data_IF_105577006820
#
_entry.id   IF_105577006820
#
_cell.length_a   1.000
_cell.length_b   1.000
_cell.length_c   1.000
_cell.angle_alpha   90.00
_cell.angle_beta   90.00
_cell.angle_gamma   90.00
#
_symmetry.space_group_name_H-M   'P 1'
#
loop_
_entity.id
_entity.type
_entity.pdbx_description
1 polymer ?
#
# COMPACT_ATOMS: atom_id res chain seq x y z
N UNK A 1 14.68 -17.03 -26.09
CA UNK A 1 15.00 -16.21 -25.14
C UNK A 1 14.45 -16.27 -23.59
N UNK A 2 14.97 -17.21 -22.55
CA UNK A 2 14.91 -16.96 -21.64
C UNK A 2 13.80 -16.39 -20.83
N UNK A 3 12.74 -16.48 -20.81
CA UNK A 3 11.61 -15.72 -20.21
C UNK A 3 11.69 -15.35 -18.94
N UNK A 4 12.29 -13.62 -18.53
CA UNK A 4 12.87 -13.01 -17.67
C UNK A 4 11.46 -13.46 -16.41
N UNK A 5 11.80 -13.78 -15.52
CA UNK A 5 10.32 -14.09 -14.40
C UNK A 5 10.53 -13.06 -13.37
N UNK A 6 9.33 -12.33 -13.55
CA UNK A 6 9.11 -11.43 -12.72
C UNK A 6 10.06 -11.52 -10.77
N UNK A 7 10.28 -10.33 -10.84
CA UNK A 7 10.38 -10.05 -8.97
C UNK A 7 9.63 -9.29 -8.64
N UNK A 8 9.02 -9.60 -6.93
CA UNK A 8 8.37 -8.97 -5.93
C UNK A 8 9.22 -8.82 -4.84
N UNK A 9 8.54 -7.58 -4.34
CA UNK A 9 9.51 -7.10 -2.63
C UNK A 9 8.16 -7.33 -2.19
N UNK A 10 8.04 -8.42 -0.83
CA UNK A 10 7.34 -8.35 -0.25
C UNK A 10 8.02 -7.63 1.22
N UNK A 11 6.95 -6.76 1.43
CA UNK A 11 7.11 -5.65 2.74
C UNK A 11 6.65 -6.53 4.01
N UNK A 12 6.30 -7.46 4.97
CA UNK A 12 5.75 -8.46 5.42
C UNK A 12 4.97 -7.49 6.52
N UNK A 13 6.34 -6.44 7.42
CA UNK A 13 5.31 -5.75 8.61
C UNK A 13 3.77 -4.63 7.74
N UNK A 14 4.07 -3.80 6.58
CA UNK A 14 2.85 -3.74 5.32
C UNK A 14 2.48 -4.49 5.00
N UNK A 15 2.83 -5.67 4.92
CA UNK A 15 1.88 -6.83 4.01
C UNK A 15 1.61 -6.29 2.55
N UNK A 16 2.49 -5.40 2.29
CA UNK A 16 2.68 -5.07 0.39
C UNK A 16 3.16 -5.94 -0.33
N UNK A 17 2.52 -5.82 -1.32
CA UNK A 17 3.75 -7.07 -2.64
C UNK A 17 3.82 -5.85 -3.70
N UNK A 18 4.95 -5.51 -3.90
CA UNK A 18 5.73 -4.27 -4.50
C UNK A 18 6.08 -5.35 -6.04
N UNK A 19 5.34 -5.66 -7.64
CA UNK A 19 6.23 -6.25 -8.32
C UNK A 19 7.49 -4.92 -8.83
N UNK A 20 8.91 -5.84 -9.19
CA UNK A 20 10.26 -4.76 -9.54
C UNK A 20 10.81 -5.76 -10.84
N UNK A 21 11.37 -4.72 -11.18
CA UNK A 21 12.48 -5.73 -12.34
C UNK A 21 13.98 -5.85 -11.02
N UNK A 22 15.11 -6.97 -12.01
CA UNK A 22 16.01 -7.25 -11.62
C UNK A 22 17.09 -5.95 -11.90
N UNK A 23 16.55 -4.94 -12.52
CA UNK A 23 17.18 -3.83 -12.62
C UNK A 23 17.29 -2.95 -11.82
N UNK A 24 15.63 -2.65 -11.45
CA UNK A 24 15.59 -1.34 -10.60
C UNK A 24 15.84 -1.90 -9.00
N UNK A 25 16.06 -3.46 -8.54
CA UNK A 25 16.27 -4.07 -7.81
C UNK A 25 18.01 -3.85 -7.50
N UNK A 26 18.84 -3.90 -8.47
CA UNK A 26 19.98 -3.36 -9.04
C UNK A 26 20.49 -1.98 -8.87
N UNK A 27 19.57 -0.84 -9.54
CA UNK A 27 20.13 -0.27 -9.75
C UNK A 27 19.56 1.05 -8.77
N UNK A 28 18.40 0.77 -8.51
CA UNK A 28 17.72 1.68 -7.11
C UNK A 28 17.75 1.48 -5.93
N UNK A 29 17.51 -0.04 -5.39
CA UNK A 29 17.42 -0.76 -4.52
C UNK A 29 19.10 -0.82 -3.81
N UNK A 30 20.36 -0.99 -4.66
CA UNK A 30 21.32 -1.31 -4.65
C UNK A 30 21.65 -2.68 -3.76
N UNK A 31 20.75 -3.57 -4.77
CA UNK A 31 20.95 -5.47 -4.38
C UNK A 31 21.85 -5.92 -5.66
N UNK A 32 22.97 -6.06 -5.59
CA UNK A 32 23.75 -7.42 -6.50
C UNK A 32 23.32 -8.13 -7.15
N UNK A 33 22.91 -8.40 -8.41
CA UNK A 33 21.92 -9.78 -9.10
C UNK A 33 21.86 -10.68 -8.26
N UNK A 34 23.30 -11.09 -7.81
CA UNK A 34 23.73 -12.56 -7.30
C UNK A 34 23.17 -12.34 -5.78
N UNK A 35 23.26 -11.44 -5.11
CA UNK A 35 23.33 -11.45 -3.77
C UNK A 35 21.38 -11.23 -3.92
N UNK A 36 20.34 -11.20 -4.92
CA UNK A 36 19.28 -11.04 -5.16
C UNK A 36 18.83 -12.22 -5.50
N UNK A 37 19.25 -13.26 -6.27
CA UNK A 37 19.02 -14.76 -6.65
C UNK A 37 19.39 -15.42 -4.90
N UNK A 38 20.09 -14.96 -4.25
CA UNK A 38 20.29 -15.93 -2.87
C UNK A 38 18.84 -15.57 -1.99
N UNK A 39 18.72 -14.30 -1.92
CA UNK A 39 17.56 -13.59 -0.99
C UNK A 39 16.40 -14.56 -1.73
N UNK A 40 15.91 -14.67 -3.00
CA UNK A 40 15.03 -15.22 -3.79
C UNK A 40 15.05 -17.31 -3.07
N UNK A 41 16.08 -17.57 -3.36
CA UNK A 41 16.33 -18.85 -3.08
C UNK A 41 16.10 -19.61 -1.73
N UNK A 42 16.93 -18.81 -0.71
CA UNK A 42 16.66 -18.82 0.49
C UNK A 42 15.51 -18.26 1.41
N UNK A 43 15.00 -17.67 0.76
CA UNK A 43 13.65 -16.67 1.16
C UNK A 43 14.25 -15.79 3.10
N UNK A 44 15.40 -15.26 2.56
CA UNK A 44 15.91 -14.19 3.25
C UNK A 44 15.82 -13.24 3.88
N UNK A 45 15.40 -13.02 5.00
CA UNK A 45 14.73 -11.52 4.96
C UNK A 45 16.29 -10.34 4.45
N UNK A 46 15.47 -9.07 4.14
CA UNK A 46 16.49 -8.09 3.71
C UNK A 46 16.18 -7.35 5.17
N UNK A 47 17.24 -6.79 6.00
CA UNK A 47 16.88 -6.35 6.92
C UNK A 47 17.29 -4.64 6.62
N UNK A 48 17.84 -4.58 5.91
CA UNK A 48 17.80 -2.65 5.16
C UNK A 48 16.81 -2.76 4.61
N UNK A 49 16.38 -3.31 3.75
CA UNK A 49 14.65 -3.25 2.96
C UNK A 49 13.52 -3.36 3.74
N UNK A 50 13.82 -4.29 5.24
CA UNK A 50 12.34 -4.77 5.26
C UNK A 50 11.77 -5.53 4.48
N UNK A 51 12.01 -6.68 3.87
CA UNK A 51 11.40 -7.12 3.03
C UNK A 51 11.94 -9.00 2.76
N UNK A 52 11.46 -8.97 1.86
CA UNK A 52 11.78 -10.50 1.43
C UNK A 52 11.59 -10.19 -0.36
N UNK A 53 12.28 -10.90 -0.91
CA UNK A 53 12.28 -10.92 -2.92
C UNK A 53 12.20 -12.03 -2.48
N UNK A 54 10.70 -12.20 -3.78
CA UNK A 54 10.08 -13.58 -4.38
C UNK A 54 9.69 -13.55 -5.56
N UNK A 55 9.95 -15.23 -6.38
CA UNK A 55 9.67 -15.22 -7.74
C UNK A 55 7.67 -14.50 -8.20
N UNK A 56 7.31 -15.17 -7.06
CA UNK A 56 5.84 -16.04 -7.04
C UNK A 56 5.15 -15.08 -5.90
N UNK A 57 3.91 -14.46 -5.68
CA UNK A 57 2.97 -14.29 -4.41
C UNK A 57 2.91 -14.91 -3.86
N UNK A 58 2.91 -14.96 -2.58
CA UNK A 58 3.36 -15.79 -1.50
C UNK A 58 1.61 -16.16 -0.95
N UNK A 59 1.87 -17.11 -0.42
CA UNK A 59 0.36 -17.44 0.52
C UNK A 59 0.26 -17.31 1.62
N UNK A 60 -0.80 -17.15 2.30
CA UNK A 60 -1.05 -16.51 3.27
C UNK A 60 -0.28 -17.52 4.43
N UNK A 61 -0.41 -19.02 4.08
CA UNK A 61 0.01 -19.78 4.77
C UNK A 61 1.86 -19.66 5.14
N UNK A 62 2.45 -19.24 4.18
CA UNK A 62 3.67 -19.25 3.84
C UNK A 62 4.31 -17.59 4.27
N UNK A 63 3.49 -16.53 4.14
CA UNK A 63 3.77 -15.32 4.48
C UNK A 63 3.64 -15.51 6.26
N UNK A 64 2.72 -16.17 6.91
CA UNK A 64 2.87 -16.79 8.38
C UNK A 64 4.50 -17.14 9.01
N UNK A 65 5.12 -18.01 8.61
CA UNK A 65 5.64 -18.68 8.46
C UNK A 65 6.76 -18.25 8.54
N UNK A 66 7.59 -16.95 7.43
CA UNK A 66 8.28 -16.14 7.13
C UNK A 66 8.41 -14.89 8.17
N UNK A 67 7.11 -14.24 8.49
CA UNK A 67 6.87 -13.02 8.89
C UNK A 67 7.35 -13.77 10.86
N UNK A 68 6.81 -15.19 10.94
CA UNK A 68 7.55 -15.54 12.16
C UNK A 68 9.03 -15.96 12.27
N UNK A 69 10.14 -15.89 11.35
CA UNK A 69 11.40 -15.86 11.59
C UNK A 69 12.12 -14.49 11.62
N UNK A 70 11.06 -13.18 11.55
CA UNK A 70 11.49 -12.18 11.26
C UNK A 70 12.53 -11.76 13.14
N UNK A 71 13.13 -11.74 13.39
CA UNK A 71 13.93 -11.24 14.58
C UNK A 71 13.99 -9.50 14.57
N UNK A 72 13.11 -8.83 15.16
CA UNK A 72 13.51 -7.04 15.11
C UNK A 72 13.83 -7.02 16.50
N UNK A 73 15.16 -6.38 16.51
CA UNK A 73 16.04 -5.98 17.84
C UNK A 73 14.92 -5.05 18.55
N UNK A 74 15.21 -5.13 20.35
CA UNK A 74 14.27 -4.67 20.97
C UNK A 74 12.74 -4.56 20.88
N UNK A 75 12.41 -5.06 19.77
CA UNK A 75 10.56 -5.05 19.91
C UNK A 75 9.69 -5.16 20.74
N UNK A 76 9.26 -4.75 21.06
CA UNK A 76 7.89 -4.35 22.04
C UNK A 76 6.78 -4.53 21.99
N UNK A 77 6.00 -5.78 22.61
CA UNK A 77 5.21 -6.35 22.34
C UNK A 77 3.98 -6.13 23.66
N UNK A 78 2.86 -5.64 23.01
CA UNK A 78 1.80 -5.15 23.79
C UNK A 78 0.28 -5.81 23.96
N UNK A 79 -0.72 -6.18 24.68
CA UNK A 79 -1.94 -6.42 24.63
C UNK A 79 -3.07 -5.54 23.88
N UNK A 80 -3.78 -5.93 23.17
CA UNK A 80 -4.72 -4.65 22.66
C UNK A 80 -5.83 -4.95 23.52
N UNK A 81 -6.68 -3.91 23.57
CA UNK A 81 -8.22 -3.65 23.96
C UNK A 81 -9.06 -4.79 23.71
N UNK A 82 -8.10 -5.98 22.24
CA UNK A 82 -9.05 -6.53 22.01
C UNK A 82 -7.92 -8.19 22.75
N UNK A 83 -9.10 -8.96 23.90
CA UNK A 83 -8.64 -9.67 24.58
C UNK A 83 -7.90 -11.23 23.48
N UNK A 84 -6.66 -10.96 24.13
CA UNK A 84 -5.58 -12.53 23.30
C UNK A 84 -5.04 -12.12 22.04
N UNK A 85 -5.56 -10.60 21.65
CA UNK A 85 -4.44 -10.02 20.34
C UNK A 85 -3.51 -9.23 21.53
N UNK A 86 -2.45 -9.46 20.72
CA UNK A 86 -0.84 -8.83 20.76
C UNK A 86 -0.47 -8.01 19.42
N UNK A 87 0.15 -6.98 19.64
CA UNK A 87 0.73 -6.00 19.21
C UNK A 87 1.75 -5.36 19.23
N UNK A 88 2.83 -5.59 18.28
CA UNK A 88 4.12 -4.48 18.70
C UNK A 88 4.41 -3.48 18.17
N UNK A 89 5.57 -2.81 18.16
CA UNK A 89 5.66 -0.98 18.05
C UNK A 89 6.04 -1.23 16.74
N UNK A 90 6.45 -2.48 15.69
CA UNK A 90 6.69 -2.62 14.46
C UNK A 90 5.36 -2.99 13.70
N UNK A 91 4.20 -2.86 14.57
CA UNK A 91 2.75 -3.18 14.43
C UNK A 91 2.40 -4.61 13.50
N UNK A 92 3.38 -5.55 14.22
CA UNK A 92 3.23 -7.07 14.02
C UNK A 92 1.68 -7.53 14.89
N UNK A 93 1.14 -8.18 14.80
CA UNK A 93 -0.10 -8.59 14.93
C UNK A 93 -0.04 -9.89 15.57
N UNK A 94 -0.19 -10.53 16.29
CA UNK A 94 -0.42 -11.61 16.82
C UNK A 94 -1.34 -12.43 17.53
N UNK A 95 -1.16 -13.45 17.90
CA UNK A 95 -2.11 -14.48 18.98
C UNK A 95 -1.90 -15.54 19.67
N UNK A 96 -1.87 -16.13 20.57
CA UNK A 96 -1.10 -17.30 20.95
C UNK A 96 -1.88 -18.18 20.51
N UNK A 97 -1.36 -19.51 20.52
CA UNK A 97 -2.11 -20.54 19.75
C UNK A 97 -1.55 -21.94 21.07
N UNK A 98 -1.92 -22.79 20.68
CA UNK A 98 -1.17 -24.08 21.45
C UNK A 98 -0.03 -24.40 20.81
N UNK A 99 0.26 -24.05 19.58
CA UNK A 99 1.72 -24.16 19.01
C UNK A 99 2.67 -23.35 18.87
N UNK A 100 1.61 -21.87 19.28
CA UNK A 100 3.47 -20.77 19.26
C UNK A 100 2.19 -19.81 19.24
N UNK A 101 2.32 -18.99 17.82
CA UNK A 101 2.12 -17.28 17.58
C UNK A 101 1.67 -17.25 15.89
N UNK A 102 0.14 -17.23 15.95
CA UNK A 102 -0.25 -17.08 14.89
C UNK A 102 -0.68 -15.16 14.30
N UNK A 103 0.39 -14.82 13.63
CA UNK A 103 0.27 -13.68 13.11
C UNK A 103 -0.92 -13.41 12.14
N UNK A 104 -1.32 -11.99 12.25
CA UNK A 104 -2.16 -11.48 11.21
C UNK A 104 -1.34 -10.62 10.40
N UNK A 105 -2.19 -10.02 9.42
CA UNK A 105 -1.83 -9.20 8.28
C UNK A 105 -2.65 -8.04 8.69
N UNK A 106 -2.10 -6.52 7.79
CA UNK A 106 -2.95 -5.73 7.96
C UNK A 106 -3.05 -5.69 5.90
N UNK A 107 -4.25 -5.05 6.49
CA UNK A 107 -4.50 -4.65 4.92
C UNK A 107 -5.73 -3.60 4.76
N UNK A 108 -5.67 -2.75 3.20
CA UNK A 108 -6.33 -1.77 3.17
C UNK A 108 -8.34 -2.27 2.97
N UNK A 109 -9.03 -1.69 4.18
CA UNK A 109 -10.30 -1.68 3.93
C UNK A 109 -10.50 -0.05 3.82
N UNK A 110 -11.46 0.94 2.53
CA UNK A 110 -11.98 1.69 2.42
C UNK A 110 -11.17 2.57 2.55
N UNK A 111 -9.91 2.51 2.19
CA UNK A 111 -8.75 3.18 2.51
C UNK A 111 -8.07 3.49 3.49
N UNK A 112 -8.38 2.79 4.74
CA UNK A 112 -7.48 2.44 6.06
C UNK A 112 -6.97 1.18 6.42
N UNK A 113 -5.88 1.33 7.35
CA UNK A 113 -5.67 0.43 7.07
C UNK A 113 -6.22 -0.64 8.35
N UNK A 114 -6.45 -2.04 8.47
CA UNK A 114 -7.31 -2.68 8.98
C UNK A 114 -7.17 -4.13 9.30
N UNK A 115 -7.18 -4.58 9.78
CA UNK A 115 -7.00 -6.53 10.53
C UNK A 115 -8.21 -6.92 10.96
N UNK A 116 -8.18 -8.79 10.16
CA UNK A 116 -9.50 -9.13 10.58
C UNK A 116 -9.51 -10.02 11.27
N UNK A 117 -10.10 -9.69 12.66
CA UNK A 117 -9.73 -10.88 14.38
C UNK A 117 -11.31 -11.47 14.74
N UNK A 118 -11.17 -12.55 14.89
CA UNK A 118 -12.34 -12.75 15.49
C UNK A 118 -14.17 -12.64 14.71
N UNK A 119 -13.52 -12.79 13.16
CA UNK A 119 -14.28 -12.62 12.53
C UNK A 119 -14.96 -10.85 12.62
N UNK A 120 -14.40 -10.29 12.92
CA UNK A 120 -14.98 -8.53 12.87
C UNK A 120 -13.49 -8.01 12.34
N UNK A 121 -14.34 -6.81 11.83
CA UNK A 121 -12.53 -5.86 10.76
C UNK A 121 -12.27 -4.70 11.99
N UNK A 122 -10.87 -4.63 12.48
CA UNK A 122 -10.71 -3.25 13.18
C UNK A 122 -9.77 -2.52 12.78
N UNK A 123 -9.66 -1.40 13.15
CA UNK A 123 -8.77 -0.63 12.52
C UNK A 123 -7.38 -0.72 12.99
N UNK A 124 -6.44 -0.96 12.38
CA UNK A 124 -5.28 -1.57 12.98
C UNK A 124 -4.21 -0.09 13.63
N UNK A 125 -4.44 0.86 13.05
CA UNK A 125 -3.79 2.39 13.43
C UNK A 125 -4.33 2.64 14.82
N UNK A 126 -5.45 2.43 14.74
CA UNK A 126 -6.07 2.42 16.46
C UNK A 126 -5.51 1.28 17.32
N UNK A 127 -5.74 0.52 16.98
CA UNK A 127 -5.18 -0.95 18.00
C UNK A 127 -3.89 -1.07 18.41
N UNK A 128 -3.10 -0.41 17.62
CA UNK A 128 -1.28 0.23 18.07
C UNK A 128 -1.57 1.22 19.06
N UNK A 129 -2.06 2.30 18.67
CA UNK A 129 -2.28 3.60 18.85
C UNK A 129 -2.56 3.35 20.54
N UNK A 130 -3.69 2.75 20.85
CA UNK A 130 -4.26 3.03 21.82
C UNK A 130 -3.39 1.43 22.93
N UNK A 131 -2.31 0.41 22.17
CA UNK A 131 -1.56 -0.13 23.33
C UNK A 131 -0.20 0.68 23.41
N UNK A 132 -0.15 1.35 22.94
CA UNK A 132 1.28 2.04 23.14
C UNK A 132 1.19 3.45 24.30
N UNK A 133 0.17 4.19 23.83
CA UNK A 133 -0.05 5.71 24.20
C UNK A 133 -1.34 5.64 24.93
N UNK A 134 -2.97 4.79 24.42
CA UNK A 134 -3.96 5.12 25.87
C UNK A 134 -4.59 5.47 24.96
N UNK A 135 -5.67 5.35 25.72
CA UNK A 135 -7.46 4.84 25.35
C UNK A 135 -7.46 6.54 24.01
N UNK A 136 -8.73 5.92 23.16
CA UNK A 136 -9.00 7.28 22.34
C UNK A 136 -10.00 7.21 22.33
N UNK A 137 -10.71 8.89 21.99
CA UNK A 137 -12.58 9.05 21.99
C UNK A 137 -12.66 8.61 20.85
N UNK A 138 -13.78 8.84 20.70
CA UNK A 138 -14.42 8.64 19.35
C UNK A 138 -13.98 9.70 18.28
N UNK A 139 -13.83 10.34 18.81
CA UNK A 139 -13.72 11.74 17.92
C UNK A 139 -12.41 11.79 17.39
N UNK A 140 -11.31 11.20 18.38
CA UNK A 140 -10.05 10.92 18.30
C UNK A 140 -9.41 10.60 17.00
N UNK A 141 -8.90 11.28 16.03
CA UNK A 141 -8.16 10.66 14.45
C UNK A 141 -6.78 10.28 14.37
N UNK A 142 -6.26 9.02 14.60
CA UNK A 142 -4.79 8.48 13.85
C UNK A 142 -4.19 9.10 12.74
N UNK A 143 -3.28 9.91 12.80
CA UNK A 143 -2.35 10.00 11.56
C UNK A 143 -1.35 9.47 11.73
N UNK A 144 -0.73 8.98 10.79
CA UNK A 144 1.24 8.66 10.07
C UNK A 144 1.39 10.03 9.81
N UNK A 145 2.42 10.20 10.64
CA UNK A 145 3.60 11.69 10.13
C UNK A 145 4.37 11.58 9.08
N UNK A 146 4.04 10.10 8.44
CA UNK A 146 5.21 10.40 7.38
C UNK A 146 3.97 10.28 6.20
N UNK A 147 3.28 10.48 6.43
CA UNK A 147 2.00 10.39 5.40
C UNK A 147 1.44 9.06 4.75
N UNK A 148 2.13 8.40 5.35
CA UNK A 148 1.80 7.02 4.61
C UNK A 148 0.77 6.51 5.33
N UNK A 149 -0.70 5.96 5.12
CA UNK A 149 -1.34 5.59 5.93
C UNK A 149 -1.51 3.59 6.09
N UNK A 150 -0.78 3.37 5.49
CA UNK A 150 -0.27 1.82 5.41
C UNK A 150 0.40 1.85 6.74
N UNK A 151 1.73 2.52 7.11
CA UNK A 151 2.80 2.51 7.90
C UNK A 151 1.93 2.69 9.45
N UNK A 152 1.73 1.99 9.90
CA UNK A 152 0.93 2.27 11.09
C UNK A 152 2.23 1.68 12.68
N UNK A 153 3.13 1.69 12.09
CA UNK A 153 4.17 1.54 13.51
C UNK A 153 3.99 2.80 14.46
N UNK A 154 4.29 2.42 15.67
CA UNK A 154 3.68 3.08 17.14
C UNK A 154 4.38 4.14 16.95
N UNK A 155 5.74 4.43 16.73
CA UNK A 155 6.56 5.75 16.61
C UNK A 155 5.93 6.59 15.44
N UNK A 156 5.15 6.03 14.44
CA UNK A 156 5.21 7.20 13.11
C UNK A 156 3.46 7.35 13.56
N UNK A 157 2.93 7.07 14.31
CA UNK A 157 1.57 7.28 14.96
C UNK A 157 1.29 8.36 15.56
N UNK A 158 0.00 9.27 15.54
CA UNK A 158 -0.06 10.33 16.19
C UNK A 158 -1.56 10.70 16.70
N UNK A 159 -1.79 11.17 17.59
CA UNK A 159 -3.00 11.73 17.55
C UNK A 159 -3.29 12.75 17.09
N UNK A 160 -4.37 13.16 16.24
CA UNK A 160 -4.62 14.74 15.96
C UNK A 160 -6.33 14.72 15.66
N UNK A 161 -6.94 15.98 15.56
CA UNK A 161 -8.41 16.52 15.63
C UNK A 161 -8.53 15.69 14.24
N UNK A 162 -10.15 16.11 13.89
CA UNK A 162 -10.40 16.21 12.38
C UNK A 162 -10.44 17.16 11.54
N UNK A 163 -10.25 18.25 11.91
CA UNK A 163 -9.84 19.64 11.40
C UNK A 163 -8.46 19.53 11.07
N UNK A 164 -7.76 19.48 12.33
CA UNK A 164 -6.26 19.24 11.74
C UNK A 164 -5.86 18.63 10.78
N UNK A 165 -6.16 16.64 11.05
CA UNK A 165 -6.57 16.26 9.30
C UNK A 165 -6.83 16.98 8.15
N UNK A 166 -7.75 17.67 8.35
CA UNK A 166 -8.61 18.31 7.24
C UNK A 166 -7.61 19.58 6.55
N UNK A 167 -6.88 20.11 7.63
CA UNK A 167 -5.48 20.99 6.90
C UNK A 167 -4.74 20.36 6.35
N UNK A 168 -4.13 19.49 7.08
CA UNK A 168 -2.75 18.53 6.63
C UNK A 168 -2.80 18.27 5.20
N UNK A 169 -4.34 17.48 4.77
CA UNK A 169 -4.74 16.80 3.83
C UNK A 169 -5.46 17.08 2.75
N UNK A 170 -6.18 18.18 3.03
CA UNK A 170 -7.36 18.86 2.18
C UNK A 170 -7.02 19.34 1.01
N UNK A 171 -5.61 19.10 0.59
CA UNK A 171 -4.63 20.34 -0.38
C UNK A 171 -4.21 19.08 -1.20
N UNK A 172 -4.46 17.92 -1.03
CA UNK A 172 -4.20 16.38 -1.48
C UNK A 172 -5.65 16.08 -2.41
N UNK A 173 -6.96 16.68 -1.88
CA UNK A 173 -7.97 16.76 -2.52
C UNK A 173 -8.25 17.82 -3.73
N UNK A 174 -7.39 18.22 -4.32
CA UNK A 174 -7.56 18.95 -5.38
C UNK A 174 -8.02 18.38 -6.91
N UNK A 175 -9.09 19.33 -7.23
CA UNK A 175 -9.77 18.94 -8.35
C UNK A 175 -8.68 18.60 -9.54
N UNK A 176 -8.41 17.85 -10.21
CA UNK A 176 -7.09 17.52 -11.35
C UNK A 176 -8.56 17.43 -12.83
N UNK A 177 -7.82 18.34 -13.47
CA UNK A 177 -8.25 18.17 -15.33
C UNK A 177 -7.74 16.92 -15.41
N UNK A 178 -8.89 16.69 -16.67
CA UNK A 178 -8.94 15.21 -17.75
C UNK A 178 -8.77 15.86 -18.84
N UNK A 179 -8.44 15.39 -19.72
CA UNK A 179 -8.34 15.30 -20.85
C UNK A 179 -8.66 14.03 -21.40
N UNK A 180 -9.80 13.99 -22.64
CA UNK A 180 -9.91 12.74 -23.36
C UNK A 180 -9.21 13.10 -24.92
N UNK A 181 -8.55 12.14 -25.45
CA UNK A 181 -7.25 11.83 -26.30
C UNK A 181 -7.92 10.47 -26.69
N UNK A 182 -7.82 11.18 -28.78
CA UNK A 182 -8.33 10.40 -29.33
C UNK A 182 -7.22 9.42 -30.10
N UNK A 183 -7.01 8.35 -31.01
CA UNK A 183 -6.85 7.47 -31.56
C UNK A 183 -4.62 7.84 -31.53
N UNK A 184 -4.39 8.77 -32.12
CA UNK A 184 -3.65 9.76 -32.76
C UNK A 184 -2.73 10.92 -31.65
N UNK A 185 -3.53 10.76 -30.59
CA UNK A 185 -2.90 11.64 -29.36
C UNK A 185 -3.41 12.69 -29.77
N UNK A 186 -4.30 13.44 -30.54
CA UNK A 186 -5.16 14.60 -30.56
C UNK A 186 -6.08 14.96 -29.56
N UNK A 187 -5.89 16.10 -28.96
CA UNK A 187 -7.03 16.47 -27.91
C UNK A 187 -8.29 16.39 -28.13
N UNK A 188 -9.43 15.67 -27.64
CA UNK A 188 -11.07 15.73 -28.12
C UNK A 188 -11.77 16.65 -27.15
N UNK A 189 -11.32 16.41 -26.46
CA UNK A 189 -12.24 17.43 -25.22
C UNK A 189 -11.32 17.39 -23.93
N UNK A 190 -11.09 18.48 -23.07
CA UNK A 190 -11.32 19.10 -21.69
C UNK A 190 -12.11 18.89 -20.57
N UNK A 191 -11.90 18.05 -19.44
CA UNK A 191 -13.05 18.30 -18.34
C UNK A 191 -12.39 18.79 -17.06
N UNK A 192 -12.68 19.48 -16.47
CA UNK A 192 -12.18 19.76 -15.19
C UNK A 192 -12.19 18.71 -14.06
N UNK A 193 -12.55 17.72 -14.15
CA UNK A 193 -12.87 16.59 -13.38
C UNK A 193 -13.14 15.18 -13.59
N UNK A 194 -12.43 14.25 -13.51
CA UNK A 194 -13.11 13.13 -13.95
C UNK A 194 -14.56 12.77 -13.57
N UNK A 195 -15.35 13.15 -12.73
CA UNK A 195 -16.47 13.47 -12.47
C UNK A 195 -17.39 13.90 -13.62
N UNK A 196 -16.86 15.53 -13.97
CA UNK A 196 -17.68 15.54 -15.75
C UNK A 196 -17.62 14.94 -16.59
N UNK A 197 -16.36 14.49 -16.63
CA UNK A 197 -16.02 13.47 -18.11
C UNK A 197 -16.97 11.90 -17.65
N UNK A 198 -17.08 11.53 -16.57
CA UNK A 198 -17.72 10.50 -16.77
C UNK A 198 -19.21 10.85 -16.95
N UNK A 199 -19.93 12.26 -16.57
CA UNK A 199 -21.20 13.01 -16.91
C UNK A 199 -21.56 12.93 -18.49
N UNK A 200 -20.41 13.13 -19.02
CA UNK A 200 -20.52 13.82 -20.84
C UNK A 200 -20.35 12.88 -21.21
N UNK A 201 -19.04 11.97 -21.31
CA UNK A 201 -18.44 10.74 -21.68
C UNK A 201 -19.32 9.24 -21.69
N UNK A 202 -19.83 9.27 -20.75
CA UNK A 202 -20.68 8.06 -19.69
C UNK A 202 -19.44 7.30 -19.58
N UNK A 203 -18.47 7.76 -19.94
CA UNK A 203 -17.73 6.61 -18.95
C UNK A 203 -17.33 6.08 -17.66
N UNK A 204 -17.27 5.08 -17.22
CA UNK A 204 -17.14 4.87 -15.47
C UNK A 204 -16.39 5.90 -15.19
N UNK A 205 -16.66 6.18 -13.68
CA UNK A 205 -15.25 7.28 -13.07
C UNK A 205 -14.02 6.69 -12.64
N UNK A 206 -13.88 4.98 -12.94
CA UNK A 206 -12.90 3.96 -11.80
C UNK A 206 -11.74 3.86 -13.53
N UNK A 207 -12.78 4.09 -14.32
CA UNK A 207 -12.25 3.45 -15.63
C UNK A 207 -11.61 4.73 -16.19
N UNK A 208 -11.86 5.72 -16.05
CA UNK A 208 -11.12 7.02 -16.15
C UNK A 208 -9.98 7.15 -15.44
N UNK A 209 -9.86 7.31 -14.22
CA UNK A 209 -9.12 7.25 -12.93
C UNK A 209 -7.68 6.21 -13.65
N UNK A 210 -7.99 4.60 -14.39
CA UNK A 210 -7.27 3.73 -14.22
C UNK A 210 -6.89 4.52 -15.82
N UNK A 211 -7.26 4.70 -16.65
CA UNK A 211 -6.62 5.67 -17.43
C UNK A 211 -6.04 5.97 -17.72
N UNK A 212 -6.17 7.86 -16.82
CA UNK A 212 -5.82 8.56 -16.59
C UNK A 212 -3.95 8.28 -15.52
N UNK A 213 -4.42 6.92 -14.90
CA UNK A 213 -2.81 5.97 -13.87
C UNK A 213 -2.56 5.25 -14.43
N UNK A 214 -2.47 5.43 -15.50
CA UNK A 214 -2.01 3.97 -16.71
C UNK A 214 -1.48 2.66 -15.98
N UNK A 215 -3.27 2.35 -15.56
CA UNK A 215 -3.32 1.36 -14.86
C UNK A 215 -4.43 0.08 -16.07
N UNK A 216 -4.64 0.75 -16.96
CA UNK A 216 -5.13 0.48 -18.13
C UNK A 216 -4.51 0.32 -19.61
N UNK A 217 -4.02 -0.71 -20.08
CA UNK A 217 -3.13 -0.54 -21.35
C UNK A 217 -3.80 -1.26 -22.52
N UNK A 218 -4.87 -1.83 -22.05
CA UNK A 218 -5.85 -2.58 -23.26
C UNK A 218 -6.78 -1.74 -24.11
N UNK A 219 -5.94 -1.58 -25.16
CA UNK A 219 -6.19 -0.96 -26.25
C UNK A 219 -7.92 -1.23 -26.59
N UNK A 220 -8.17 -3.12 -26.81
CA UNK A 220 -10.00 -2.95 -26.96
C UNK A 220 -10.69 -2.70 -26.11
N UNK A 221 -10.58 -1.86 -24.97
CA UNK A 221 -11.67 -2.07 -23.79
C UNK A 221 -12.32 -0.51 -23.94
N UNK A 222 -11.85 0.64 -24.36
CA UNK A 222 -11.59 1.68 -24.59
C UNK A 222 -9.90 2.61 -25.04
N UNK A 223 -9.90 3.06 -25.97
CA UNK A 223 -8.91 3.09 -27.06
C UNK A 223 -7.39 3.52 -26.13
N UNK A 224 -6.27 2.69 -26.66
CA UNK A 224 -5.10 3.41 -25.60
C UNK A 224 -5.39 4.81 -25.17
N UNK A 225 -5.16 5.02 -24.25
CA UNK A 225 -5.02 6.51 -23.37
C UNK A 225 -6.06 7.73 -23.88
N UNK A 226 -7.22 6.95 -23.84
CA UNK A 226 -8.06 7.76 -24.14
C UNK A 226 -8.15 8.76 -23.18
N UNK A 227 -7.93 8.84 -21.69
CA UNK A 227 -7.74 9.40 -20.55
C UNK A 227 -6.27 10.00 -20.44
N UNK A 228 -6.34 11.30 -19.78
CA UNK A 228 -5.01 11.46 -19.11
C UNK A 228 -5.34 13.02 -18.60
N UNK A 229 -4.34 12.94 -17.45
CA UNK A 229 -4.41 13.94 -16.33
C UNK A 229 -3.96 15.48 -17.41
N UNK A 230 -4.49 16.47 -17.01
CA UNK A 230 -4.20 17.82 -18.34
C UNK A 230 -2.94 18.58 -18.46
N UNK A 231 -2.67 18.26 -16.65
CA UNK A 231 -1.17 18.16 -16.47
C UNK A 231 0.15 17.61 -17.43
N UNK A 232 -0.12 16.44 -17.43
CA UNK A 232 0.50 15.82 -18.15
C UNK A 232 0.52 15.45 -19.73
N UNK A 233 -0.74 16.23 -19.85
CA UNK A 233 -0.98 16.16 -21.48
C UNK A 233 0.17 17.39 -21.90
N UNK A 234 -0.08 18.59 -20.91
CA UNK A 234 0.71 19.93 -21.43
C UNK A 234 2.13 19.36 -21.12
N UNK A 235 2.15 18.54 -20.05
CA UNK A 235 3.96 18.84 -20.04
C UNK A 235 4.79 17.23 -21.38
N UNK A 236 3.67 16.67 -22.09
CA UNK A 236 3.85 15.76 -23.06
C UNK A 236 4.07 16.35 -24.30
N UNK A 237 3.08 17.50 -24.34
CA UNK A 237 2.85 18.82 -25.96
C UNK A 237 3.62 20.14 -25.52
N UNK A 238 4.22 20.23 -24.71
CA UNK A 238 4.84 21.80 -24.56
C UNK A 238 6.43 21.33 -24.77
#
# INVERSE_FOLDING_TARGET
MAKKLPVYMWEPLFNRLTRISTEYAHKVLGIIPSSLTRYIQNKTYNQKLECYFVREPLSVKEKRQLIQQIEIPNEIWRETKLEGLYVSDHARFRTKTNSGWRYYFVFSQKGYPSIKYQKKHYRANRLVYEAFYGNLDKDDVIHAKNGLKYDVRASNLEKTSREELGRLTGHKSKRRGVVFIGEHGELLDEFKSTREAEQVTLYNRNTICECCNNLRQNYHSIGYRAFMWADEYEELNA
#
